data_IF_504821873221
#
_entry.id   IF_504821873221
#
_cell.length_a   1.000
_cell.length_b   1.000
_cell.length_c   1.000
_cell.angle_alpha   90.00
_cell.angle_beta   90.00
_cell.angle_gamma   90.00
#
_symmetry.space_group_name_H-M   'P 1'
#
loop_
_entity.id
_entity.type
_entity.pdbx_description
1 polymer ?
#
# COMPACT_ATOMS: atom_id res chain seq x y z
N UNK A 1 18.84 24.00 3.10
CA UNK A 1 19.41 21.94 3.41
C UNK A 1 18.70 21.88 4.33
N UNK A 2 17.68 21.49 4.66
CA UNK A 2 17.21 20.77 5.76
C UNK A 2 17.91 19.34 6.26
N UNK A 3 18.71 19.85 7.43
CA UNK A 3 19.22 18.31 7.63
C UNK A 3 18.34 17.26 8.66
N UNK A 4 18.36 16.29 7.95
CA UNK A 4 17.92 15.45 8.47
C UNK A 4 17.57 14.48 9.86
N UNK A 5 16.95 14.50 10.55
CA UNK A 5 16.52 14.31 11.66
C UNK A 5 17.62 12.71 12.08
N UNK A 6 18.23 12.72 13.58
CA UNK A 6 19.14 11.92 14.09
C UNK A 6 18.08 10.26 13.60
N UNK A 7 16.85 10.36 13.96
CA UNK A 7 15.99 9.60 13.53
C UNK A 7 15.99 8.59 12.03
N UNK A 8 15.90 9.21 11.14
CA UNK A 8 15.90 9.57 9.79
C UNK A 8 17.12 9.41 9.45
N UNK A 9 18.09 9.20 10.16
CA UNK A 9 19.71 8.83 9.72
C UNK A 9 19.91 7.14 10.62
N UNK A 10 19.46 7.53 11.47
CA UNK A 10 19.42 5.65 12.09
C UNK A 10 18.83 4.49 11.05
N UNK A 11 17.84 5.35 11.03
CA UNK A 11 17.00 4.67 9.45
C UNK A 11 17.95 3.98 8.21
N UNK A 12 18.50 4.85 7.98
CA UNK A 12 19.12 4.89 6.56
C UNK A 12 20.51 4.11 7.02
N UNK A 13 21.32 4.01 8.27
CA UNK A 13 21.81 2.50 8.47
C UNK A 13 21.94 1.46 8.80
N UNK A 14 19.86 1.31 8.82
CA UNK A 14 19.83 0.12 9.17
C UNK A 14 19.08 -0.47 7.16
N UNK A 15 19.20 0.21 6.65
CA UNK A 15 19.34 -0.14 5.49
C UNK A 15 20.75 -0.35 4.34
N UNK A 16 21.42 0.30 5.04
CA UNK A 16 22.91 -0.42 4.88
C UNK A 16 23.27 -1.68 5.39
N UNK A 17 22.74 -2.19 6.16
CA UNK A 17 22.78 -3.30 6.45
C UNK A 17 21.68 -4.52 6.15
N UNK A 18 20.54 -4.21 5.71
CA UNK A 18 19.79 -5.08 4.79
C UNK A 18 20.12 -4.91 3.33
N UNK A 19 20.98 -3.94 2.70
CA UNK A 19 20.97 -4.04 1.09
C UNK A 19 22.30 -4.34 -0.11
N UNK A 20 23.47 -4.50 1.61
CA UNK A 20 24.90 -4.55 0.84
C UNK A 20 25.96 -3.10 0.56
N UNK A 21 26.72 -3.11 0.85
CA UNK A 21 28.56 -1.85 0.42
C UNK A 21 27.44 -1.07 0.14
N UNK A 22 27.32 0.13 0.64
CA UNK A 22 27.01 1.56 0.19
C UNK A 22 28.82 2.05 0.59
N UNK A 23 29.31 2.70 -0.44
CA UNK A 23 30.60 3.08 -0.56
C UNK A 23 30.77 4.32 0.59
N UNK A 24 30.15 5.01 1.25
CA UNK A 24 30.30 5.90 2.05
C UNK A 24 28.95 6.23 2.85
N UNK A 25 28.51 6.19 3.66
CA UNK A 25 27.66 7.36 5.04
C UNK A 25 27.22 8.81 3.95
N UNK A 26 28.03 9.27 3.88
CA UNK A 26 28.08 10.95 3.56
C UNK A 26 27.37 10.82 2.03
N UNK A 27 27.62 9.83 1.29
CA UNK A 27 27.43 9.74 -0.04
C UNK A 27 25.58 9.07 0.14
N UNK A 28 25.48 8.09 0.62
CA UNK A 28 24.00 7.33 1.05
C UNK A 28 23.22 8.99 1.75
N UNK A 29 23.63 9.50 2.47
CA UNK A 29 22.67 10.84 2.78
C UNK A 29 22.57 11.68 1.80
N UNK A 30 23.25 11.85 0.63
CA UNK A 30 23.29 12.90 -0.30
C UNK A 30 22.54 12.58 -0.98
N UNK A 31 22.56 10.96 -1.67
CA UNK A 31 22.01 10.26 -2.38
C UNK A 31 19.95 10.45 -1.58
N UNK A 32 20.05 10.07 -0.55
CA UNK A 32 18.46 9.91 0.04
C UNK A 32 17.94 11.26 -0.01
N UNK A 33 19.07 12.34 0.47
CA UNK A 33 17.92 13.57 0.53
C UNK A 33 17.73 14.24 -0.82
N UNK A 34 18.35 13.99 -1.84
CA UNK A 34 17.72 14.20 -3.52
C UNK A 34 17.02 13.52 -3.45
N UNK A 35 16.55 12.32 -3.38
CA UNK A 35 15.33 11.38 -3.71
C UNK A 35 14.29 11.28 -2.97
N UNK A 36 14.46 11.57 -1.46
CA UNK A 36 13.12 11.33 -0.46
C UNK A 36 11.84 12.58 -1.09
N UNK A 37 10.93 12.50 -1.47
CA UNK A 37 9.82 13.72 -1.98
C UNK A 37 9.47 14.25 -0.82
N UNK A 38 9.27 15.57 -0.90
CA UNK A 38 8.84 16.38 0.31
C UNK A 38 8.02 15.88 0.97
N UNK A 39 8.09 15.76 2.21
CA UNK A 39 7.18 15.57 3.47
C UNK A 39 6.94 13.84 3.46
N UNK A 40 8.10 13.43 2.90
CA UNK A 40 8.44 11.93 3.04
C UNK A 40 9.40 11.57 4.25
N UNK A 41 8.88 10.17 5.12
CA UNK A 41 9.97 10.05 6.13
C UNK A 41 9.87 8.39 5.78
N UNK A 42 11.09 7.99 6.65
CA UNK A 42 11.63 6.82 6.64
C UNK A 42 11.10 6.51 8.36
N UNK A 43 10.58 5.34 8.87
CA UNK A 43 9.92 4.77 9.65
C UNK A 43 10.64 3.28 10.09
N UNK A 44 11.05 3.01 11.01
CA UNK A 44 12.07 1.75 11.70
C UNK A 44 11.22 0.95 12.72
N UNK A 45 10.79 -0.14 12.18
CA UNK A 45 10.46 -1.43 12.75
C UNK A 45 10.81 -1.37 14.40
N UNK A 46 9.81 -1.18 15.45
CA UNK A 46 10.02 -0.48 16.80
C UNK A 46 10.35 0.72 16.67
N UNK A 47 10.07 1.91 15.82
CA UNK A 47 9.83 3.06 16.37
C UNK A 47 8.55 3.34 16.72
N UNK A 48 8.10 4.58 17.28
CA UNK A 48 6.65 4.76 17.99
C UNK A 48 5.62 5.23 16.77
N UNK A 49 6.47 5.55 15.62
CA UNK A 49 5.61 6.05 14.50
C UNK A 49 5.34 4.92 13.74
N UNK A 50 5.80 3.79 13.46
CA UNK A 50 5.75 2.46 13.18
C UNK A 50 3.88 1.74 12.64
N UNK A 51 3.75 1.99 12.04
CA UNK A 51 2.48 1.40 11.75
C UNK A 51 1.98 0.00 12.72
N UNK A 52 1.38 -0.05 14.16
CA UNK A 52 1.31 -1.61 15.19
C UNK A 52 0.76 -2.43 14.09
N UNK A 53 0.56 -2.64 13.21
CA UNK A 53 -0.56 -3.41 12.60
C UNK A 53 0.46 -4.24 11.44
N UNK A 54 1.55 -3.71 11.68
CA UNK A 54 2.46 -4.36 10.20
C UNK A 54 3.86 -4.97 11.20
N UNK A 55 4.01 -4.73 12.83
CA UNK A 55 4.90 -4.99 13.88
C UNK A 55 4.43 -6.74 13.69
N UNK A 56 3.14 -7.26 13.98
CA UNK A 56 2.69 -8.38 14.21
C UNK A 56 2.87 -9.87 12.83
N UNK A 57 3.64 -9.17 11.72
CA UNK A 57 4.00 -9.92 10.44
C UNK A 57 4.80 -10.83 10.71
N UNK A 58 5.22 -11.84 9.87
CA UNK A 58 6.12 -12.80 10.30
C UNK A 58 7.10 -12.14 9.46
N UNK A 59 7.08 -11.52 8.43
CA UNK A 59 8.39 -10.57 8.15
C UNK A 59 7.67 -9.21 7.82
N UNK A 60 8.02 -8.42 8.95
CA UNK A 60 7.89 -7.05 9.10
C UNK A 60 8.46 -5.94 8.09
N UNK A 61 8.45 -5.14 7.49
CA UNK A 61 9.36 -4.55 6.88
C UNK A 61 10.62 -3.66 8.34
N UNK A 62 11.43 -3.80 7.99
CA UNK A 62 11.94 -3.60 8.84
C UNK A 62 12.48 -1.74 8.65
N UNK A 63 12.47 -1.19 7.30
CA UNK A 63 12.06 0.36 7.39
C UNK A 63 11.01 0.32 6.36
N UNK A 64 10.29 0.94 6.83
CA UNK A 64 9.22 1.86 6.43
C UNK A 64 9.10 3.44 5.56
N UNK A 65 9.03 3.56 4.42
CA UNK A 65 8.89 4.60 4.10
C UNK A 65 7.76 5.19 3.81
N UNK A 66 7.04 6.08 4.30
CA UNK A 66 5.88 7.26 4.56
C UNK A 66 5.82 8.52 4.38
N UNK A 67 4.69 9.08 3.06
CA UNK A 67 3.95 10.06 2.84
C UNK A 67 2.73 10.45 2.88
N UNK A 68 2.64 11.92 3.69
CA UNK A 68 0.78 11.63 4.87
C UNK A 68 0.55 11.53 5.75
N UNK A 69 -0.21 11.49 6.05
CA UNK A 69 -1.14 11.33 7.17
C UNK A 69 -1.20 9.91 7.95
N UNK A 70 0.22 9.48 9.15
CA UNK A 70 0.80 7.63 9.80
C UNK A 70 -0.76 7.77 10.29
N UNK A 71 -1.54 8.50 11.07
CA UNK A 71 -2.53 8.27 11.85
C UNK A 71 -3.77 7.18 11.14
N UNK A 72 -3.51 7.09 10.26
CA UNK A 72 -4.85 6.64 9.29
C UNK A 72 -3.94 5.33 8.98
N UNK A 73 -2.88 4.69 9.63
CA UNK A 73 -2.84 3.30 9.66
C UNK A 73 -3.43 2.88 11.23
N UNK A 74 -3.95 3.90 12.20
CA UNK A 74 -3.96 3.36 13.43
C UNK A 74 -5.45 3.15 13.61
N UNK A 75 -6.29 3.96 12.28
CA UNK A 75 -7.73 3.78 12.48
C UNK A 75 -8.00 2.87 12.58
N UNK A 76 -9.07 2.20 13.29
CA UNK A 76 -10.20 1.09 13.90
C UNK A 76 -10.60 0.52 12.53
N UNK A 77 -11.21 1.32 11.40
CA UNK A 77 -11.66 0.39 10.00
C UNK A 77 -10.99 0.98 9.03
N UNK A 78 -10.56 -0.21 8.77
CA UNK A 78 -8.98 0.22 7.44
C UNK A 78 -10.11 -1.19 6.92
N UNK A 79 -10.79 -0.56 5.32
CA UNK A 79 -10.77 -1.69 4.39
C UNK A 79 -9.83 -1.84 3.10
N UNK A 80 -9.20 -3.03 2.93
CA UNK A 80 -8.55 -3.29 1.80
C UNK A 80 -9.34 -3.77 0.72
N UNK A 81 -9.20 -3.05 -0.36
CA UNK A 81 -10.04 -3.21 -1.64
C UNK A 81 -9.01 -3.65 -2.85
N UNK A 82 -9.19 -5.01 -3.27
CA UNK A 82 -8.48 -5.25 -4.01
C UNK A 82 -9.10 -5.95 -5.07
N UNK A 83 -8.15 -6.08 -6.33
CA UNK A 83 -8.93 -6.78 -7.37
C UNK A 83 -7.68 -7.14 -8.82
N UNK A 84 -8.47 -7.20 -9.88
CA UNK A 84 -7.72 -7.34 -11.28
C UNK A 84 -7.31 -5.70 -11.67
N UNK A 85 -6.11 -6.29 -12.61
CA UNK A 85 -5.63 -5.01 -12.80
C UNK A 85 -6.15 -4.78 -14.28
N UNK A 86 -6.83 -5.01 -14.94
CA UNK A 86 -7.49 -5.51 -16.19
C UNK A 86 -9.35 -6.28 -15.80
N UNK A 87 -9.78 -5.09 -14.92
CA UNK A 87 -11.23 -5.44 -14.21
C UNK A 87 -12.14 -4.60 -15.49
N UNK A 88 -13.21 -5.18 -15.84
CA UNK A 88 -14.06 -4.33 -16.75
C UNK A 88 -14.60 -2.87 -16.16
N UNK A 89 -15.22 -1.43 -16.78
CA UNK A 89 -15.52 -1.04 -16.43
C UNK A 89 -16.51 -0.56 -15.43
N UNK A 90 -17.48 -2.04 -15.41
CA UNK A 90 -18.63 -1.96 -14.30
C UNK A 90 -18.03 -2.71 -13.32
N UNK A 91 -16.77 -2.96 -13.42
CA UNK A 91 -16.51 -3.63 -11.67
C UNK A 91 -15.38 -2.56 -11.35
N UNK A 92 -14.91 -1.54 -12.11
CA UNK A 92 -14.51 -0.68 -11.30
C UNK A 92 -15.28 0.61 -11.11
N UNK A 93 -16.37 0.75 -11.68
CA UNK A 93 -17.07 1.71 -11.33
C UNK A 93 -18.02 1.49 -9.79
N UNK A 94 -18.10 -0.60 -9.89
CA UNK A 94 -18.57 -0.82 -8.34
C UNK A 94 -17.68 -0.26 -7.44
N UNK A 95 -16.26 -0.75 -7.54
CA UNK A 95 -15.18 -0.41 -6.33
C UNK A 95 -15.07 0.60 -6.17
N UNK A 96 -15.43 2.03 -6.86
CA UNK A 96 -15.35 3.23 -6.98
C UNK A 96 -16.44 3.60 -6.25
N UNK A 97 -17.59 2.93 -6.06
CA UNK A 97 -18.64 3.27 -5.76
C UNK A 97 -18.56 2.82 -4.03
N UNK A 98 -18.37 1.64 -4.05
CA UNK A 98 -18.29 1.05 -2.88
C UNK A 98 -16.99 1.65 -1.99
N UNK A 99 -15.98 2.38 -2.65
CA UNK A 99 -15.32 3.09 -1.69
C UNK A 99 -15.52 3.81 -1.16
N UNK A 100 -16.56 4.98 -2.05
CA UNK A 100 -16.93 6.36 -1.78
C UNK A 100 -17.68 6.06 -0.41
N UNK A 101 -18.24 4.94 -0.66
CA UNK A 101 -19.95 4.47 0.64
C UNK A 101 -18.89 3.99 1.97
N UNK A 102 -18.08 3.59 1.74
CA UNK A 102 -17.55 2.85 2.93
C UNK A 102 -16.93 4.03 3.50
N UNK A 103 -15.43 4.79 2.76
CA UNK A 103 -14.90 6.40 3.10
C UNK A 103 -15.95 7.30 3.77
N UNK A 104 -17.04 7.49 3.50
CA UNK A 104 -18.15 8.77 3.78
C UNK A 104 -18.38 7.94 5.05
N UNK A 105 -18.34 6.53 5.52
CA UNK A 105 -19.17 6.60 6.67
C UNK A 105 -17.76 6.46 7.52
N UNK A 106 -16.18 6.67 7.05
CA UNK A 106 -15.05 6.91 7.97
C UNK A 106 -14.36 5.79 8.09
N UNK A 107 -14.80 4.74 6.72
CA UNK A 107 -13.41 3.69 6.72
C UNK A 107 -12.16 4.44 5.99
N UNK A 108 -11.19 3.93 6.44
CA UNK A 108 -10.07 4.13 5.80
C UNK A 108 -9.68 3.07 5.08
N UNK A 109 -9.61 3.27 3.25
CA UNK A 109 -9.18 2.69 2.13
C UNK A 109 -8.18 2.04 1.97
N UNK A 110 -7.96 0.90 2.25
CA UNK A 110 -6.16 0.51 1.44
C UNK A 110 -6.26 -0.57 0.55
N UNK A 111 -5.62 0.16 -0.72
CA UNK A 111 -5.08 -0.50 -1.69
C UNK A 111 -3.79 -0.47 -2.22
N UNK A 112 -3.54 -0.92 -3.56
CA UNK A 112 -1.53 -0.85 -3.63
C UNK A 112 -1.57 -0.47 -5.01
N UNK A 113 -2.18 0.60 -5.37
CA UNK A 113 -2.66 2.25 -6.29
C UNK A 113 -1.92 1.17 -7.90
N UNK A 114 -2.82 0.09 -7.99
CA UNK A 114 -2.53 -1.06 -9.15
C UNK A 114 -3.52 -0.15 -10.00
N UNK A 115 -3.56 -0.55 -11.51
CA UNK A 115 -4.59 -0.58 -12.34
C UNK A 115 -5.98 -1.26 -12.36
N UNK A 116 -6.98 -0.85 -12.36
CA UNK A 116 -8.15 -1.40 -12.44
C UNK A 116 -8.78 -0.78 -10.87
N UNK A 117 -8.93 -2.04 -10.25
CA UNK A 117 -9.58 -2.49 -9.13
C UNK A 117 -8.94 -1.34 -7.71
N UNK A 118 -7.93 -1.28 -7.94
CA UNK A 118 -7.32 -0.54 -6.58
C UNK A 118 -6.95 0.67 -7.50
N UNK A 119 -6.79 1.36 -8.08
CA UNK A 119 -7.04 3.03 -8.40
C UNK A 119 -8.43 3.30 -8.54
N UNK A 120 -9.53 2.53 -8.98
CA UNK A 120 -10.87 3.32 -8.40
C UNK A 120 -11.19 3.54 -6.93
N UNK A 121 -10.96 2.12 -6.41
CA UNK A 121 -10.71 2.19 -4.99
C UNK A 121 -10.48 3.55 -4.54
N UNK A 122 -9.49 3.75 -4.91
CA UNK A 122 -8.66 5.22 -4.13
C UNK A 122 -9.30 6.55 -4.94
N UNK A 123 -9.72 6.64 -5.97
CA UNK A 123 -10.59 7.64 -6.46
C UNK A 123 -12.21 7.79 -5.76
N UNK A 124 -12.59 6.58 -5.39
CA UNK A 124 -13.47 6.72 -4.72
C UNK A 124 -13.51 7.26 -3.51
N UNK A 125 -12.37 6.52 -2.66
CA UNK A 125 -12.36 7.17 -1.03
C UNK A 125 -12.61 8.44 -1.24
N UNK A 126 -11.40 9.19 -2.27
CA UNK A 126 -10.59 10.58 -2.44
C UNK A 126 -12.55 11.50 -2.51
N UNK A 127 -12.94 11.24 -3.69
CA UNK A 127 -14.41 11.69 -3.70
C UNK A 127 -15.35 11.65 -2.54
N UNK A 128 -15.06 11.00 -1.77
CA UNK A 128 -15.58 11.27 -0.56
C UNK A 128 -15.39 12.02 0.91
N UNK A 129 -13.76 12.60 0.22
CA UNK A 129 -13.31 13.17 1.26
C UNK A 129 -13.64 14.92 1.23
N UNK A 130 -13.80 15.45 2.43
CA UNK A 130 -14.50 16.54 2.27
C UNK A 130 -13.57 16.92 3.48
N UNK A 131 -12.87 18.81 3.80
CA UNK A 131 -11.97 18.90 5.03
C UNK A 131 -12.54 18.98 6.18
N UNK A 132 -13.98 19.21 5.98
CA UNK A 132 -15.08 19.53 7.36
C UNK A 132 -15.42 18.32 7.84
N UNK A 133 -15.54 17.22 7.29
CA UNK A 133 -15.80 15.57 7.34
C UNK A 133 -14.39 15.14 7.73
N UNK A 134 -13.34 15.43 7.01
CA UNK A 134 -12.39 14.50 7.43
C UNK A 134 -12.41 12.97 7.09
N UNK A 135 -13.73 12.63 6.02
CA UNK A 135 -13.64 11.45 5.58
C UNK A 135 -13.02 11.07 4.57
N UNK A 136 -13.16 10.14 3.74
CA UNK A 136 -12.35 9.84 2.60
C UNK A 136 -11.28 9.79 2.25
N UNK A 137 -10.85 9.00 3.15
CA UNK A 137 -9.52 8.39 3.82
C UNK A 137 -9.01 7.62 3.15
N UNK A 138 -7.73 7.29 2.45
CA UNK A 138 -6.97 6.36 1.87
C UNK A 138 -5.62 5.92 2.21
N UNK A 139 -5.67 4.57 2.12
CA UNK A 139 -3.85 4.16 2.30
C UNK A 139 -3.46 3.85 0.82
N UNK A 140 -2.23 4.01 0.51
CA UNK A 140 -2.02 3.01 -1.23
C UNK A 140 -0.42 2.60 -0.35
N UNK A 141 -0.55 1.32 -0.59
CA UNK A 141 0.76 0.86 -0.59
C UNK A 141 1.21 0.35 -1.67
N UNK A 142 2.39 1.15 -2.11
CA UNK A 142 3.42 0.91 -2.87
C UNK A 142 4.21 -0.63 -3.13
N UNK A 143 4.47 -0.95 -3.95
CA UNK A 143 5.75 -2.17 -4.13
C UNK A 143 7.00 -1.52 -4.98
N UNK A 144 7.06 -0.09 -4.94
CA UNK A 144 8.26 0.41 -5.98
C UNK A 144 8.63 1.74 -5.03
N UNK A 145 9.79 2.47 -5.25
CA UNK A 145 9.90 3.68 -4.13
C UNK A 145 8.89 4.89 -4.25
N UNK A 146 8.64 5.59 -3.44
CA UNK A 146 7.94 6.92 -3.37
C UNK A 146 8.08 7.49 -4.42
N UNK A 147 9.28 8.08 -5.05
CA UNK A 147 10.13 8.58 -6.21
C UNK A 147 8.99 8.31 -7.25
N UNK A 148 9.11 6.74 -7.15
CA UNK A 148 8.29 5.88 -8.53
C UNK A 148 7.32 5.21 -8.47
N UNK A 149 6.28 6.34 -8.16
CA UNK A 149 5.06 5.41 -8.44
C UNK A 149 4.89 4.33 -9.22
N UNK A 150 4.29 3.25 -9.30
CA UNK A 150 3.92 2.68 -10.18
C UNK A 150 2.37 1.68 -10.15
N UNK A 151 1.35 2.03 -11.45
CA UNK A 151 2.00 2.22 -12.87
C UNK A 151 2.24 3.83 -12.80
N UNK A 152 2.98 4.11 -13.40
CA UNK A 152 3.19 5.95 -14.28
C UNK A 152 1.81 6.57 -14.14
N UNK A 153 0.73 5.98 -14.73
CA UNK A 153 -0.22 6.63 -15.26
C UNK A 153 -1.03 6.87 -14.18
N UNK A 154 -0.91 6.17 -12.82
CA UNK A 154 -1.44 6.54 -11.58
C UNK A 154 -0.21 7.28 -10.12
N UNK A 155 0.92 8.03 -11.00
CA UNK A 155 1.60 8.81 -10.47
C UNK A 155 0.89 10.32 -9.99
N UNK A 156 0.43 10.49 -10.50
CA UNK A 156 -0.91 12.07 -9.99
C UNK A 156 -1.87 11.52 -9.12
N UNK A 157 -2.52 10.72 -9.08
CA UNK A 157 -3.27 9.73 -8.05
C UNK A 157 -2.83 9.21 -6.92
N UNK A 158 -1.20 9.42 -7.33
CA UNK A 158 -0.60 8.83 -5.49
C UNK A 158 0.09 10.03 -5.22
N UNK A 159 0.12 11.69 -5.97
CA UNK A 159 0.51 12.81 -5.22
C UNK A 159 -1.25 13.24 -4.47
N UNK A 160 -2.13 13.02 -4.96
CA UNK A 160 -3.86 13.46 -4.20
C UNK A 160 -3.85 12.32 -3.36
N UNK A 161 -3.58 11.19 -3.00
CA UNK A 161 -3.31 10.55 -1.84
C UNK A 161 -2.22 11.11 -0.55
N UNK A 162 -1.04 11.20 -0.99
CA UNK A 162 -0.11 11.95 -0.70
C UNK A 162 -0.19 13.50 0.48
N UNK A 163 -1.80 14.06 -0.39
CA UNK A 163 -1.68 15.51 0.56
C UNK A 163 -3.52 15.15 1.46
N UNK A 164 -3.95 14.03 0.98
CA UNK A 164 -5.01 13.65 1.84
C UNK A 164 -5.16 12.60 2.45
N UNK A 165 -4.08 11.81 2.23
CA UNK A 165 -4.41 10.17 2.97
C UNK A 165 -2.78 9.70 3.30
N UNK A 166 -2.36 8.51 2.57
CA UNK A 166 -1.22 8.23 2.97
C UNK A 166 -0.80 7.08 2.07
N UNK A 167 1.07 7.34 1.63
CA UNK A 167 1.07 6.75 0.97
C UNK A 167 2.85 5.93 1.75
N UNK A 168 2.62 4.31 1.82
CA UNK A 168 3.59 3.30 2.75
C UNK A 168 4.22 2.78 1.34
N UNK A 169 5.73 2.69 1.52
CA UNK A 169 6.38 1.46 0.63
C UNK A 169 7.74 0.92 1.64
N UNK A 170 8.15 -0.60 1.33
CA UNK A 170 8.85 -1.02 1.64
C UNK A 170 10.29 -0.81 0.89
N UNK A 171 9.98 -0.74 0.09
CA UNK A 171 10.93 -0.15 -0.93
C UNK A 171 11.93 0.71 -0.76
N UNK A 172 13.43 0.85 -0.70
CA UNK A 172 14.49 1.85 -0.73
C UNK A 172 13.89 2.73 -2.05
N UNK A 173 14.51 3.77 -1.39
CA UNK A 173 14.33 4.93 -2.25
C UNK A 173 15.56 5.30 -2.77
N UNK A 174 16.10 5.14 -3.88
CA UNK A 174 17.05 5.04 -4.38
C UNK A 174 17.49 5.60 -6.17
N UNK A 175 18.09 6.55 -6.32
CA UNK A 175 18.29 7.18 -7.30
C UNK A 175 18.74 6.30 -8.36
N UNK A 176 18.34 6.70 -9.75
CA UNK A 176 18.83 6.30 -10.56
C UNK A 176 18.86 4.30 -11.04
N UNK A 177 18.43 3.26 -10.32
CA UNK A 177 17.98 2.36 -9.98
C UNK A 177 16.59 1.86 -10.74
N UNK A 178 16.65 1.76 -12.44
CA UNK A 178 15.57 1.33 -12.71
C UNK A 178 15.67 0.05 -12.63
N UNK A 179 14.02 0.04 -11.60
CA UNK A 179 13.71 -1.53 -11.17
C UNK A 179 13.70 -2.37 -12.62
N UNK A 180 14.51 -3.36 -12.78
CA UNK A 180 14.10 -4.07 -14.08
C UNK A 180 13.42 -5.08 -13.34
N UNK A 181 12.14 -5.10 -14.67
CA UNK A 181 11.08 -5.75 -14.70
C UNK A 181 10.99 -6.50 -13.64
N UNK A 182 11.99 -7.38 -13.16
CA UNK A 182 11.56 -9.12 -12.84
C UNK A 182 11.48 -8.64 -10.95
N UNK A 183 12.83 -8.00 -10.78
CA UNK A 183 12.74 -6.92 -9.08
C UNK A 183 11.56 -5.73 -8.78
N UNK A 184 10.73 -5.34 -10.24
CA UNK A 184 9.52 -4.89 -9.75
C UNK A 184 8.51 -5.74 -9.54
N UNK A 185 8.33 -7.00 -10.30
CA UNK A 185 7.16 -7.86 -9.98
C UNK A 185 7.09 -8.48 -8.80
N UNK A 186 8.54 -8.82 -8.21
CA UNK A 186 8.83 -9.32 -6.97
C UNK A 186 8.44 -8.56 -6.20
N UNK A 187 8.83 -7.41 -6.05
CA UNK A 187 8.38 -6.35 -5.07
C UNK A 187 7.21 -6.13 -5.56
N UNK A 188 6.20 -5.96 -6.23
CA UNK A 188 4.47 -5.85 -6.07
C UNK A 188 4.21 -7.00 -5.73
N UNK A 189 4.29 -7.96 -5.48
CA UNK A 189 4.04 -9.38 -4.61
C UNK A 189 4.05 -9.33 -3.54
N UNK A 190 5.72 -8.99 -3.25
CA UNK A 190 5.57 -8.76 -1.48
C UNK A 190 5.04 -7.85 -0.82
N UNK A 191 4.72 -6.66 -1.51
CA UNK A 191 3.83 -5.63 -0.98
C UNK A 191 2.51 -6.04 -0.95
N UNK A 192 1.89 -6.88 -1.40
CA UNK A 192 0.45 -7.13 -1.11
C UNK A 192 0.14 -8.02 0.36
N UNK A 193 0.99 -8.55 0.74
CA UNK A 193 1.48 -8.93 2.66
C UNK A 193 1.03 -7.31 3.04
N UNK A 194 1.50 -6.39 3.30
CA UNK A 194 1.01 -5.03 3.81
C UNK A 194 0.05 -4.65 3.52
N UNK A 195 -0.96 -4.62 1.94
CA UNK A 195 -1.89 -3.89 1.98
C UNK A 195 -3.02 -5.18 2.98
N UNK A 196 -2.67 -6.64 3.28
CA UNK A 196 -3.80 -6.82 3.79
C UNK A 196 -3.52 -7.24 4.87
N UNK A 197 -2.40 -6.72 5.82
CA UNK A 197 -2.03 -6.51 6.73
C UNK A 197 -2.48 -4.95 7.53
N UNK A 198 -2.63 -4.22 6.39
CA UNK A 198 -3.02 -3.05 7.09
C UNK A 198 -4.59 -2.49 7.31
N UNK A 199 -5.46 -3.56 6.42
CA UNK A 199 -7.07 -4.04 6.27
C UNK A 199 -7.46 -4.53 7.50
N UNK A 200 -8.89 -3.96 8.18
CA UNK A 200 -9.40 -5.00 9.37
C UNK A 200 -9.90 -5.94 8.53
N UNK A 201 -10.19 -5.75 6.96
CA UNK A 201 -10.49 -6.74 6.09
C UNK A 201 -10.46 -6.93 5.09
N UNK A 202 -10.37 -7.69 4.07
CA UNK A 202 -10.20 -7.59 3.23
C UNK A 202 -11.75 -7.88 1.67
N UNK A 203 -11.94 -6.88 0.67
CA UNK A 203 -12.72 -7.05 0.00
C UNK A 203 -12.47 -7.05 -1.26
N UNK A 204 -12.83 -8.09 -2.15
CA UNK A 204 -12.00 -8.77 -3.21
C UNK A 204 -13.29 -8.15 -4.54
N UNK A 205 -12.97 -7.23 -5.34
CA UNK A 205 -13.97 -7.00 -6.39
C UNK A 205 -13.88 -7.29 -7.94
N UNK A 206 -12.84 -8.32 -7.83
CA UNK A 206 -12.14 -8.98 -9.01
C UNK A 206 -11.00 -9.95 -8.95
N UNK A 207 -11.61 -11.04 -9.67
CA UNK A 207 -9.82 -12.23 -9.55
C UNK A 207 -9.49 -12.54 -11.05
N UNK A 208 -8.49 -13.50 -10.93
CA UNK A 208 -8.81 -14.67 -11.76
C UNK A 208 -7.74 -15.51 -11.43
N UNK A 209 -7.91 -16.84 -11.99
CA UNK A 209 -7.03 -17.89 -10.79
C UNK A 209 -5.46 -17.26 -11.22
N UNK A 210 -5.18 -17.83 -10.67
CA UNK A 210 -3.53 -17.62 -10.08
C UNK A 210 -2.65 -16.26 -10.28
N UNK A 211 -3.91 -14.97 -10.06
CA UNK A 211 -3.53 -13.86 -10.26
C UNK A 211 -2.85 -13.41 -8.66
N UNK A 212 -2.52 -12.21 -8.62
CA UNK A 212 -1.81 -11.65 -7.53
C UNK A 212 -2.57 -11.39 -6.71
N UNK A 213 -3.85 -10.97 -6.95
CA UNK A 213 -5.01 -10.83 -6.18
C UNK A 213 -4.90 -12.14 -4.88
N UNK A 214 -5.65 -13.07 -5.80
CA UNK A 214 -5.46 -14.56 -4.67
C UNK A 214 -4.22 -14.68 -3.98
N UNK A 215 -2.75 -14.33 -4.07
CA UNK A 215 -2.07 -14.03 -2.90
C UNK A 215 -2.46 -12.96 -1.79
N UNK A 216 -2.84 -12.25 -2.10
CA UNK A 216 -3.10 -11.30 -1.11
C UNK A 216 -4.34 -11.98 -0.49
N UNK A 217 -5.22 -12.69 -1.22
CA UNK A 217 -6.02 -12.86 0.06
C UNK A 217 -5.70 -14.15 0.81
N UNK A 218 -4.90 -14.92 0.32
CA UNK A 218 -4.20 -16.04 1.38
C UNK A 218 -3.27 -15.28 2.35
N UNK A 219 -2.55 -14.00 2.22
CA UNK A 219 -1.91 -13.13 2.84
C UNK A 219 -2.96 -13.01 4.09
N UNK A 220 -4.28 -12.50 3.78
CA UNK A 220 -4.82 -12.11 4.43
C UNK A 220 -5.80 -12.85 5.76
N UNK A 221 -6.02 -14.16 4.80
CA UNK A 221 -6.59 -15.14 5.53
C UNK A 221 -5.34 -15.66 6.47
N UNK A 222 -3.98 -15.73 6.40
CA UNK A 222 -2.98 -16.28 6.84
C UNK A 222 -2.90 -15.64 8.57
N UNK A 223 -3.17 -14.35 8.29
CA UNK A 223 -3.33 -13.92 9.44
C UNK A 223 -4.62 -13.19 10.03
N UNK A 224 -5.39 -14.16 9.96
CA UNK A 224 -7.28 -13.97 10.03
C UNK A 224 -7.95 -13.29 9.80
N UNK A 225 -7.75 -12.45 9.03
CA UNK A 225 -8.41 -11.46 8.78
C UNK A 225 -9.37 -11.77 7.91
N UNK A 226 -10.78 -11.15 7.90
CA UNK A 226 -11.87 -11.77 7.09
C UNK A 226 -11.61 -11.58 5.66
N UNK A 227 -12.15 -12.08 4.81
CA UNK A 227 -12.31 -11.61 3.01
C UNK A 227 -13.61 -11.71 2.52
N UNK A 228 -13.70 -10.90 1.97
CA UNK A 228 -15.40 -10.36 1.49
C UNK A 228 -15.07 -10.64 0.02
N UNK A 229 -16.12 -11.51 -0.68
CA UNK A 229 -16.38 -11.37 -2.01
C UNK A 229 -17.47 -10.85 -2.66
N UNK A 230 -17.01 -9.85 -3.30
CA UNK A 230 -18.01 -8.95 -3.99
C UNK A 230 -18.69 -9.95 -4.87
N UNK A 231 -20.08 -9.72 -4.95
CA UNK A 231 -21.23 -10.76 -5.32
C UNK A 231 -21.08 -11.55 -6.58
N UNK A 232 -20.51 -10.41 -7.52
CA UNK A 232 -20.32 -11.10 -8.38
C UNK A 232 -19.32 -11.99 -8.89
N UNK A 233 -18.61 -12.03 -7.55
CA UNK A 233 -17.32 -12.81 -8.15
C UNK A 233 -17.40 -14.28 -7.49
N UNK A 234 -18.91 -14.37 -6.69
CA UNK A 234 -19.43 -15.97 -5.87
C UNK A 234 -19.41 -16.71 -7.24
N UNK A 235 -19.60 -16.75 -8.17
CA UNK A 235 -19.90 -17.59 -9.59
C UNK A 235 -18.98 -17.88 -9.99
N UNK A 236 -17.67 -17.21 -9.78
CA UNK A 236 -16.39 -17.99 -10.46
C UNK A 236 -15.71 -18.55 -9.76
N UNK A 237 -14.79 -19.79 -10.84
CA UNK A 237 -14.57 -21.33 -10.30
C UNK A 237 -13.20 -21.00 -8.69
N UNK A 238 -12.49 -19.68 -9.18
CA UNK A 238 -11.72 -19.62 -7.98
C UNK A 238 -12.30 -19.01 -6.88
N UNK A 239 -13.36 -18.57 -7.06
CA UNK A 239 -14.61 -18.37 -5.31
C UNK A 239 -15.15 -19.24 -5.09
N UNK A 240 -15.12 -20.40 -5.67
CA UNK A 240 -15.24 -21.47 -5.06
C UNK A 240 -14.41 -22.35 -4.12
N UNK A 241 -13.29 -22.37 -4.75
CA UNK A 241 -12.22 -23.34 -4.18
C UNK A 241 -11.86 -22.30 -2.57
N UNK A 242 -12.19 -21.35 -3.02
CA UNK A 242 -11.45 -20.39 -1.65
C UNK A 242 -12.68 -20.60 -0.63
N UNK A 243 -14.33 -20.27 -1.10
CA UNK A 243 -15.24 -20.92 -0.18
C UNK A 243 -15.26 -22.11 0.85
N UNK A 244 -14.21 -23.12 -0.18
CA UNK A 244 -14.20 -24.76 0.46
C UNK A 244 -13.11 -24.86 1.36
N UNK A 245 -12.43 -24.37 1.15
CA UNK A 245 -10.86 -23.99 1.73
C UNK A 245 -10.89 -23.15 2.67
N UNK A 246 -11.84 -22.02 3.00
CA UNK A 246 -11.63 -21.21 4.15
C UNK A 246 -11.98 -22.31 5.51
N UNK A 247 -10.93 -21.59 6.60
CA UNK A 247 -11.16 -22.19 7.98
C UNK A 247 -12.15 -22.02 8.54
#
# INVERSE_FOLDING_TARGET
>A
MSKLSPETFKALLALESAFGQVESVSELKAELSATFPDGARALRLGSEDYPSVLEDLADPPKVLCARGDLSLAERQLRVSIVGSRDASSDRCEAAELVAADLAARGAVIVSGLARGIDAAAHRGALCAWTPEKRAGRTIAVLGTPLSFPWPPENARLADEIAESGLILSECPQAEGRRFDPEARARSLKRRNRLVAALGTGTLVMAARPGSSTLIEVQAALAIGRPVILWQACAQESWAEDLLKNAP
#
